data_IF_068878422597
#
_entry.id   IF_068878422597
#
_cell.length_a   1.000
_cell.length_b   1.000
_cell.length_c   1.000
_cell.angle_alpha   90.00
_cell.angle_beta   90.00
_cell.angle_gamma   90.00
#
_symmetry.space_group_name_H-M   'P 1'
#
loop_
_entity.id
_entity.type
_entity.pdbx_description
1 polymer ?
#
# COMPACT_ATOMS: atom_id res chain seq x y z
N UNK A 1 -30.47 6.18 -7.58
CA UNK A 1 -30.44 5.04 -7.62
C UNK A 1 -28.62 4.61 -8.35
N UNK A 2 -28.21 4.06 -7.27
CA UNK A 2 -26.82 3.63 -7.59
C UNK A 2 -27.04 2.71 -9.11
N UNK A 3 -26.06 2.88 -9.51
CA UNK A 3 -25.74 1.57 -11.14
C UNK A 3 -25.08 0.18 -10.32
N UNK A 4 -25.28 -0.95 -11.22
CA UNK A 4 -24.61 -1.91 -10.68
C UNK A 4 -23.02 -1.57 -11.22
N UNK A 5 -22.10 -1.69 -10.83
CA UNK A 5 -20.79 -1.49 -11.36
C UNK A 5 -20.25 0.10 -10.26
N UNK A 6 -21.07 0.98 -10.12
CA UNK A 6 -20.43 1.92 -9.07
C UNK A 6 -19.80 1.72 -7.93
N UNK A 7 -18.78 2.13 -8.01
CA UNK A 7 -18.01 2.10 -6.61
C UNK A 7 -18.30 3.44 -5.96
N UNK A 8 -18.72 3.10 -4.84
CA UNK A 8 -19.35 4.84 -4.19
C UNK A 8 -18.06 4.85 -3.09
N UNK A 9 -17.28 5.80 -3.06
CA UNK A 9 -16.40 6.08 -1.52
C UNK A 9 -17.58 6.99 -0.77
N UNK A 10 -17.03 6.70 0.20
CA UNK A 10 -18.05 7.39 1.32
C UNK A 10 -16.96 7.89 2.49
N UNK A 11 -17.80 9.34 2.45
CA UNK A 11 -16.22 10.27 3.38
C UNK A 11 -16.82 9.60 5.20
N UNK A 12 -15.27 9.49 5.66
CA UNK A 12 -15.86 8.57 7.06
C UNK A 12 -14.95 9.81 7.88
N UNK A 13 -15.14 9.83 9.49
CA UNK A 13 -14.49 10.73 9.99
C UNK A 13 -13.75 9.49 11.22
N UNK A 14 -12.76 9.26 10.80
CA UNK A 14 -11.62 8.81 11.42
C UNK A 14 -11.42 8.71 12.96
N UNK A 15 -11.39 8.51 13.83
CA UNK A 15 -10.89 8.81 15.26
C UNK A 15 -9.25 8.21 15.25
N UNK A 16 -8.42 9.29 15.75
CA UNK A 16 -6.89 9.03 16.13
C UNK A 16 -6.83 10.10 17.53
N UNK A 17 -7.22 9.40 18.71
CA UNK A 17 -7.25 10.17 19.84
C UNK A 17 -8.32 10.66 20.14
N UNK A 18 -7.78 11.78 20.46
CA UNK A 18 -8.99 13.31 20.51
C UNK A 18 -8.90 14.11 19.27
N UNK A 19 -8.82 13.67 18.00
CA UNK A 19 -9.16 14.29 16.92
C UNK A 19 -9.60 13.31 15.81
N UNK A 20 -10.32 13.85 14.56
CA UNK A 20 -10.73 13.21 13.88
C UNK A 20 -10.03 13.81 12.50
N UNK A 21 -9.98 12.64 12.23
CA UNK A 21 -8.96 12.48 10.38
C UNK A 21 -10.45 11.96 9.84
N UNK A 22 -9.87 13.03 8.46
CA UNK A 22 -10.76 12.95 7.05
C UNK A 22 -10.33 11.50 6.23
N UNK A 23 -10.69 10.82 5.72
CA UNK A 23 -11.21 9.27 5.42
C UNK A 23 -12.37 8.73 4.17
N UNK A 24 -11.76 8.18 3.38
CA UNK A 24 -12.64 7.67 2.39
C UNK A 24 -12.74 6.31 2.34
N UNK A 25 -13.82 5.59 2.60
CA UNK A 25 -14.33 4.14 2.72
C UNK A 25 -15.02 3.70 1.39
N UNK A 26 -14.45 2.56 0.98
CA UNK A 26 -15.25 1.59 -0.25
C UNK A 26 -15.74 0.28 0.47
N UNK A 27 -17.13 0.61 0.18
CA UNK A 27 -17.09 -1.35 0.86
C UNK A 27 -16.81 -2.14 -0.08
N UNK A 28 -16.53 -3.50 0.24
CA UNK A 28 -16.19 -4.79 -0.40
C UNK A 28 -16.73 -5.93 0.59
N UNK A 29 -16.39 -7.04 0.48
CA UNK A 29 -17.36 -8.32 0.43
C UNK A 29 -15.93 -9.26 1.03
N UNK A 30 -14.77 -9.42 0.17
CA UNK A 30 -13.20 -9.93 0.29
C UNK A 30 -12.58 -9.74 1.79
N UNK A 31 -11.75 -10.74 1.83
CA UNK A 31 -11.10 -10.31 3.29
C UNK A 31 -9.38 -10.32 2.34
N UNK A 32 -8.61 -9.62 3.16
CA UNK A 32 -8.49 -8.91 4.37
C UNK A 32 -9.38 -7.51 3.66
N UNK A 33 -9.67 -6.86 4.39
CA UNK A 33 -10.29 -5.10 4.30
C UNK A 33 -8.31 -4.25 4.13
N UNK A 34 -8.28 -3.47 3.35
CA UNK A 34 -7.28 -2.81 3.14
C UNK A 34 -7.00 -0.87 3.73
N UNK A 35 -6.55 -0.88 4.14
CA UNK A 35 -5.95 0.52 5.03
C UNK A 35 -5.08 1.09 3.95
N UNK A 36 -5.38 2.39 3.74
CA UNK A 36 -4.21 2.96 2.61
C UNK A 36 -3.31 3.92 3.21
N UNK A 37 -2.14 3.95 4.10
CA UNK A 37 -1.29 5.19 4.55
C UNK A 37 -0.73 6.40 2.87
N UNK A 38 -0.90 7.38 2.99
CA UNK A 38 -0.83 8.15 1.84
C UNK A 38 0.94 8.93 2.38
N UNK A 39 1.32 9.60 1.25
CA UNK A 39 2.87 9.91 1.36
C UNK A 39 2.84 11.22 2.34
N UNK A 40 3.86 11.57 2.51
CA UNK A 40 4.80 12.72 3.01
C UNK A 40 3.87 13.91 3.58
N UNK A 41 3.23 14.23 4.46
CA UNK A 41 2.04 15.38 4.23
C UNK A 41 2.60 16.85 3.66
N UNK A 42 4.00 17.07 4.46
CA UNK A 42 4.61 18.42 4.03
C UNK A 42 5.41 18.57 2.70
N UNK A 43 5.33 17.08 2.32
CA UNK A 43 5.09 17.37 0.95
C UNK A 43 4.24 17.18 -0.28
N UNK A 44 3.11 17.37 -0.09
CA UNK A 44 2.15 17.54 -0.53
C UNK A 44 1.44 16.27 -0.35
N UNK A 45 1.00 15.48 0.13
CA UNK A 45 0.85 13.83 0.48
C UNK A 45 -0.45 13.62 1.16
N UNK A 46 -1.59 12.78 0.64
CA UNK A 46 -2.65 13.22 0.62
C UNK A 46 -3.46 11.99 -0.05
N UNK A 47 -4.44 11.34 0.83
CA UNK A 47 -5.18 10.33 0.16
C UNK A 47 -5.48 10.39 -1.00
N UNK A 48 -5.49 11.58 -1.80
CA UNK A 48 -6.08 11.49 -3.18
C UNK A 48 -4.99 11.68 -4.00
N UNK A 49 -3.81 11.70 -3.42
CA UNK A 49 -2.60 11.70 -4.55
C UNK A 49 -2.44 10.11 -5.78
N UNK A 50 -2.66 10.48 -6.97
CA UNK A 50 -2.79 9.13 -8.03
C UNK A 50 -2.70 7.41 -7.47
N UNK A 51 -1.61 7.39 -6.66
CA UNK A 51 -1.36 6.17 -6.16
C UNK A 51 -2.13 5.24 -5.37
N UNK A 52 -2.18 6.25 -4.27
CA UNK A 52 -3.47 6.31 -3.45
C UNK A 52 -4.64 5.95 -4.27
N UNK A 53 -5.16 6.54 -5.20
CA UNK A 53 -6.77 6.85 -5.71
C UNK A 53 -6.24 5.53 -6.24
N UNK A 54 -5.67 5.00 -7.20
CA UNK A 54 -5.53 3.86 -7.71
C UNK A 54 -5.64 2.74 -7.41
N UNK A 55 -4.45 2.60 -5.93
CA UNK A 55 -4.68 1.51 -5.40
C UNK A 55 -6.05 1.18 -4.59
N UNK A 56 -6.69 2.36 -3.98
CA UNK A 56 -8.32 1.99 -3.52
C UNK A 56 -9.00 1.23 -4.79
N UNK A 57 -9.30 2.21 -5.91
CA UNK A 57 -10.04 1.86 -6.89
C UNK A 57 -9.84 0.12 -7.32
N UNK A 58 -8.59 0.11 -7.99
CA UNK A 58 -8.10 -1.69 -8.25
C UNK A 58 -8.74 -2.63 -6.86
N UNK A 59 -8.38 -2.17 -5.65
CA UNK A 59 -8.80 -3.30 -4.05
C UNK A 59 -9.96 -3.23 -4.47
N UNK A 60 -10.81 -2.54 -4.05
CA UNK A 60 -12.37 -2.41 -4.60
C UNK A 60 -12.89 -2.95 -5.29
N UNK A 61 -12.46 -2.91 -6.95
CA UNK A 61 -12.73 -3.36 -8.22
C UNK A 61 -12.75 -5.20 -7.79
N UNK A 62 -11.18 -5.18 -6.98
CA UNK A 62 -11.42 -6.87 -6.54
C UNK A 62 -11.91 -7.82 -5.64
N UNK A 63 -12.67 -6.39 -5.01
CA UNK A 63 -13.99 -6.64 -3.88
C UNK A 63 -13.28 -6.56 -2.70
N UNK A 64 -12.47 -5.95 -2.32
CA UNK A 64 -11.95 -5.85 -1.18
C UNK A 64 -12.21 -4.54 -0.04
N UNK A 65 -12.79 -4.28 0.82
CA UNK A 65 -13.17 -3.08 1.76
C UNK A 65 -11.80 -2.30 1.66
N UNK A 66 -11.65 -0.92 1.36
CA UNK A 66 -10.38 -0.36 1.41
C UNK A 66 -10.98 1.28 2.18
N UNK A 67 -10.26 1.56 3.18
CA UNK A 67 -9.98 2.85 3.94
C UNK A 67 -8.60 3.33 3.79
N UNK A 68 -9.09 4.86 2.49
CA UNK A 68 -7.93 5.83 2.56
C UNK A 68 -8.11 7.09 3.21
N UNK A 69 -7.26 8.11 4.04
CA UNK A 69 -7.29 8.68 5.17
C UNK A 69 -6.24 10.14 4.64
N UNK A 70 -6.27 11.02 5.52
CA UNK A 70 -5.51 11.99 5.55
C UNK A 70 -4.77 11.93 6.83
N UNK A 71 -3.45 12.02 7.37
CA UNK A 71 -2.89 12.23 8.18
C UNK A 71 -3.66 13.28 8.80
N UNK A 72 -3.26 13.68 10.02
CA UNK A 72 -3.30 15.18 11.05
C UNK A 72 -3.36 16.23 10.52
N UNK A 73 -3.80 17.41 10.19
CA UNK A 73 -3.55 18.50 9.60
C UNK A 73 -3.61 18.39 7.93
N UNK A 74 -3.59 17.27 7.32
CA UNK A 74 -3.64 17.26 6.57
C UNK A 74 -5.37 17.69 5.50
N UNK A 75 -5.67 18.15 4.83
CA UNK A 75 -6.90 18.60 4.31
C UNK A 75 -8.13 19.34 5.18
N UNK A 76 -9.20 17.87 5.21
CA UNK A 76 -10.01 18.00 6.28
C UNK A 76 -9.53 17.34 7.62
N UNK A 77 -8.46 16.89 8.01
CA UNK A 77 -8.18 16.18 9.25
C UNK A 77 -8.21 17.29 9.79
N UNK A 78 -8.52 16.83 11.40
CA UNK A 78 -7.95 17.83 12.56
C UNK A 78 -6.49 18.26 12.90
N UNK A 79 -5.92 18.59 13.98
CA UNK A 79 -4.49 18.28 14.29
C UNK A 79 -3.78 18.77 13.25
N UNK A 80 -2.09 19.21 14.19
CA UNK A 80 -1.26 19.77 12.66
C UNK A 80 0.01 18.88 12.36
N UNK A 81 0.59 19.46 11.27
CA UNK A 81 1.62 18.99 10.56
C UNK A 81 3.01 19.18 11.92
N UNK A 82 3.80 18.19 12.28
CA UNK A 82 4.39 18.50 13.22
C UNK A 82 5.80 18.20 12.68
N UNK A 83 5.85 17.81 11.42
CA UNK A 83 7.04 17.30 10.88
C UNK A 83 7.49 18.34 9.83
N UNK A 84 9.12 18.75 9.47
CA UNK A 84 9.35 19.28 8.79
C UNK A 84 10.54 18.73 7.83
N UNK A 85 10.35 18.82 6.35
CA UNK A 85 10.73 17.46 6.04
C UNK A 85 13.14 17.90 5.60
N UNK A 86 13.05 16.50 6.11
CA UNK A 86 15.00 16.41 6.24
C UNK A 86 15.04 16.45 7.32
N UNK A 87 14.23 16.53 8.61
CA UNK A 87 14.26 16.03 9.61
C UNK A 87 13.75 14.49 10.24
N UNK A 88 13.02 14.07 9.64
CA UNK A 88 12.23 12.61 9.96
C UNK A 88 13.28 11.69 10.27
N UNK A 89 12.77 11.23 11.27
CA UNK A 89 13.55 10.02 11.92
C UNK A 89 12.30 8.72 12.18
N UNK A 90 12.50 7.11 12.01
CA UNK A 90 11.06 6.95 12.32
C UNK A 90 10.23 7.02 13.67
N UNK A 91 11.69 7.40 14.82
CA UNK A 91 11.00 7.67 15.54
C UNK A 91 10.03 8.80 15.86
N UNK A 92 9.84 9.49 15.43
CA UNK A 92 9.29 10.84 15.24
C UNK A 92 8.01 10.64 14.47
N UNK A 93 7.35 9.73 13.64
CA UNK A 93 6.47 9.47 13.33
C UNK A 93 5.37 8.86 14.03
N UNK A 94 5.61 8.89 15.63
CA UNK A 94 4.37 8.02 16.21
C UNK A 94 3.31 9.22 15.95
N UNK A 95 2.73 10.28 15.69
CA UNK A 95 1.72 10.63 15.21
C UNK A 95 0.91 10.03 14.29
N UNK A 96 1.31 9.95 13.20
CA UNK A 96 1.01 9.47 12.05
C UNK A 96 0.85 7.42 12.06
N UNK A 97 1.63 7.14 12.73
CA UNK A 97 1.32 5.59 13.25
C UNK A 97 0.12 5.91 14.02
N UNK A 98 -0.43 6.63 15.04
CA UNK A 98 -1.75 6.92 15.89
C UNK A 98 -2.47 7.15 14.99
N UNK A 99 -2.92 8.21 13.68
CA UNK A 99 -3.65 8.28 12.87
C UNK A 99 -3.57 6.72 11.88
N UNK A 100 -3.08 6.34 11.81
CA UNK A 100 -2.82 4.55 10.75
C UNK A 100 -4.10 3.65 11.96
N UNK A 101 -3.59 3.40 13.05
CA UNK A 101 -4.08 2.80 13.89
C UNK A 101 -5.55 3.56 14.16
N UNK A 102 -5.85 4.69 13.97
CA UNK A 102 -7.28 4.99 14.25
C UNK A 102 -7.99 4.25 12.99
N UNK A 103 -7.44 4.65 11.96
CA UNK A 103 -7.83 4.23 10.20
C UNK A 103 -7.68 2.91 10.38
N UNK A 104 -7.00 1.96 11.11
CA UNK A 104 -7.37 0.64 11.18
C UNK A 104 -9.04 0.11 11.85
N UNK A 105 -8.70 1.07 12.93
CA UNK A 105 -9.87 0.69 14.26
C UNK A 105 -11.45 0.51 12.91
N UNK A 106 -10.99 2.02 12.47
CA UNK A 106 -12.37 2.52 11.95
C UNK A 106 -12.62 1.37 10.46
N UNK A 107 -11.84 1.24 10.26
CA UNK A 107 -11.84 0.04 8.85
C UNK A 107 -12.36 -1.73 9.64
N UNK A 108 -11.94 -2.15 10.57
CA UNK A 108 -12.38 -3.37 11.13
C UNK A 108 -13.61 -3.43 11.79
N UNK A 109 -13.72 -2.18 12.67
CA UNK A 109 -15.41 -1.63 12.54
C UNK A 109 -16.57 -1.95 11.67
N UNK A 110 -15.97 -1.11 10.57
CA UNK A 110 -16.86 -0.96 9.61
C UNK A 110 -16.92 -2.67 8.37
N UNK A 111 -16.33 -3.32 8.87
CA UNK A 111 -15.99 -4.65 8.07
C UNK A 111 -16.40 -5.91 9.29
N UNK A 112 -16.06 -5.55 10.14
CA UNK A 112 -15.95 -6.70 11.51
C UNK A 112 -14.81 -7.48 11.11
N UNK A 113 -13.63 -7.37 10.20
CA UNK A 113 -13.05 -8.38 10.22
C UNK A 113 -12.11 -8.06 11.63
N UNK A 114 -10.92 -8.86 12.02
CA UNK A 114 -10.23 -9.01 13.18
C UNK A 114 -8.53 -8.54 12.54
N UNK A 115 -8.36 -8.68 11.63
CA UNK A 115 -7.29 -8.31 10.61
C UNK A 115 -7.21 -7.68 9.06
N UNK A 116 -6.62 -6.57 8.91
CA UNK A 116 -6.19 -5.67 8.21
C UNK A 116 -5.19 -6.16 7.06
N UNK A 117 -4.66 -5.59 5.95
CA UNK A 117 -3.69 -5.55 4.95
C UNK A 117 -3.45 -3.79 5.22
N UNK A 118 -2.54 -3.45 5.62
CA UNK A 118 -1.72 -1.91 5.71
C UNK A 118 -0.85 -2.05 4.53
N UNK A 119 -1.24 -0.86 3.70
CA UNK A 119 -0.60 -0.29 2.62
C UNK A 119 0.08 1.13 2.59
N UNK A 120 1.20 0.89 2.45
CA UNK A 120 1.64 2.60 2.73
C UNK A 120 2.62 2.75 1.31
N UNK A 121 2.45 4.12 0.83
CA UNK A 121 3.52 4.81 -0.44
C UNK A 121 4.07 5.31 0.15
N UNK A 122 5.22 5.53 -0.37
CA UNK A 122 6.32 6.34 -0.16
C UNK A 122 6.46 6.74 1.56
N UNK A 123 6.21 7.91 2.11
CA UNK A 123 6.40 8.18 3.34
C UNK A 123 5.32 7.08 4.21
N UNK A 124 4.23 6.85 3.65
CA UNK A 124 3.53 5.76 4.13
C UNK A 124 3.96 4.35 4.38
N UNK A 125 4.67 4.20 3.97
CA UNK A 125 5.77 2.61 3.88
C UNK A 125 6.41 2.71 5.01
N UNK A 126 7.12 3.83 5.81
CA UNK A 126 7.49 4.00 6.98
C UNK A 126 6.81 3.84 7.95
N UNK A 127 5.59 4.38 7.97
CA UNK A 127 4.72 4.56 9.34
C UNK A 127 3.77 3.20 8.84
N UNK A 128 3.64 2.53 8.13
CA UNK A 128 3.22 1.09 8.11
C UNK A 128 4.09 -0.01 8.35
N UNK A 129 5.83 -0.31 8.29
CA UNK A 129 6.56 -0.34 8.76
C UNK A 129 6.79 -0.34 10.65
N UNK A 130 6.44 0.89 10.84
CA UNK A 130 7.19 1.18 12.41
C UNK A 130 5.14 0.76 12.88
N UNK A 131 4.56 0.57 12.57
CA UNK A 131 3.01 -0.24 12.90
C UNK A 131 2.86 -1.72 12.67
N UNK A 132 4.02 -2.69 11.77
CA UNK A 132 4.25 -3.52 11.57
C UNK A 132 3.73 -4.61 12.81
N UNK A 133 4.28 -4.62 13.90
CA UNK A 133 3.94 -5.14 15.21
C UNK A 133 2.58 -5.34 15.23
N UNK A 134 1.97 -4.63 15.23
CA UNK A 134 0.23 -4.52 15.25
C UNK A 134 -0.32 -5.70 15.24
N UNK A 135 -1.44 -6.43 15.90
CA UNK A 135 -1.86 -7.70 16.02
C UNK A 135 -2.96 -7.82 14.82
N UNK A 136 -3.22 -6.33 14.88
CA UNK A 136 -4.55 -5.96 13.91
C UNK A 136 -4.23 -5.96 12.48
N UNK A 137 -2.72 -6.26 12.27
CA UNK A 137 -1.92 -6.37 10.70
C UNK A 137 -2.00 -7.66 10.63
N UNK A 138 -2.12 -8.19 9.78
CA UNK A 138 -2.04 -9.60 9.16
C UNK A 138 -0.75 -9.62 7.91
N UNK A 139 -0.78 -8.37 7.16
CA UNK A 139 0.03 -8.57 5.91
C UNK A 139 0.23 -7.09 5.36
N UNK A 140 1.41 -6.62 5.13
CA UNK A 140 1.91 -5.06 4.55
C UNK A 140 2.16 -5.23 2.76
N UNK A 141 1.57 -4.26 2.31
CA UNK A 141 2.54 -3.79 1.41
C UNK A 141 3.17 -2.08 1.19
N UNK A 142 4.62 -1.99 0.57
CA UNK A 142 5.29 -1.04 0.61
C UNK A 142 5.82 -0.73 -0.42
N UNK A 143 4.65 0.89 -1.03
CA UNK A 143 5.30 1.08 -2.23
C UNK A 143 6.37 2.34 -2.23
N UNK A 144 7.30 2.19 -3.15
CA UNK A 144 8.06 2.93 -3.52
C UNK A 144 8.61 3.38 -2.03
N UNK A 145 9.10 3.00 -0.77
CA UNK A 145 10.12 2.83 0.33
C UNK A 145 10.77 3.91 0.20
N UNK A 146 10.98 5.44 0.73
CA UNK A 146 12.20 5.84 0.69
C UNK A 146 13.55 5.95 1.16
N UNK A 147 14.03 4.24 1.15
CA UNK A 147 14.98 3.71 1.52
C UNK A 147 16.46 4.59 1.96
N UNK A 148 17.23 5.78 0.89
CA UNK A 148 17.95 6.70 1.11
C UNK A 148 17.45 7.56 1.70
N UNK A 149 15.79 7.59 2.55
CA UNK A 149 16.07 9.03 3.88
C UNK A 149 15.32 8.29 5.06
N UNK A 150 15.30 7.31 4.82
CA UNK A 150 14.65 6.41 6.02
C UNK A 150 15.52 4.58 6.49
N UNK A 151 15.38 4.42 7.59
CA UNK A 151 15.19 3.32 8.24
C UNK A 151 14.43 1.98 7.62
N UNK A 152 14.97 1.42 6.99
CA UNK A 152 13.62 0.31 6.74
C UNK A 152 14.36 -1.40 6.77
N UNK A 153 15.52 -1.37 7.76
CA UNK A 153 16.79 -2.12 8.48
C UNK A 153 15.46 -3.33 9.24
N UNK A 154 14.25 -2.85 10.08
CA UNK A 154 13.33 -3.65 10.70
C UNK A 154 12.64 -4.32 9.72
N UNK A 155 12.74 -4.27 8.45
CA UNK A 155 12.35 -5.57 7.48
C UNK A 155 12.54 -6.75 7.27
N UNK A 156 14.08 -6.89 8.29
CA UNK A 156 14.40 -8.08 7.93
C UNK A 156 14.09 -9.20 9.45
N UNK A 157 13.20 -8.54 10.40
CA UNK A 157 12.35 -9.10 11.41
C UNK A 157 10.98 -9.03 11.05
N UNK A 158 10.32 -8.50 10.34
CA UNK A 158 8.87 -9.04 9.66
C UNK A 158 8.50 -10.16 9.51
N UNK A 159 7.66 -10.59 10.73
CA UNK A 159 7.62 -12.22 10.32
C UNK A 159 6.20 -12.22 9.42
N UNK A 160 5.55 -11.01 9.27
CA UNK A 160 4.11 -11.01 8.54
C UNK A 160 4.53 -11.22 6.82
N UNK A 161 3.47 -11.76 5.97
CA UNK A 161 3.99 -11.68 4.65
C UNK A 161 3.85 -10.09 4.20
N UNK A 162 4.85 -9.86 3.88
CA UNK A 162 5.56 -8.76 2.96
C UNK A 162 5.87 -8.43 1.28
N UNK A 163 4.82 -7.67 0.34
CA UNK A 163 4.98 -7.42 -0.74
C UNK A 163 5.86 -5.90 -1.12
N UNK A 164 6.41 -5.75 -1.53
CA UNK A 164 7.48 -4.65 -1.86
C UNK A 164 7.20 -4.18 -3.15
N UNK A 165 6.57 -3.40 -3.49
CA UNK A 165 6.65 -2.45 -5.08
C UNK A 165 7.96 -1.22 -5.10
N UNK A 166 8.88 -1.60 -5.84
CA UNK A 166 9.73 -0.56 -6.23
C UNK A 166 9.69 0.01 -7.50
N UNK A 167 9.84 1.25 -7.97
CA UNK A 167 10.06 1.83 -9.30
C UNK A 167 11.48 2.07 -9.68
N UNK A 168 11.54 1.38 -11.26
CA UNK A 168 12.93 1.13 -11.13
C UNK A 168 13.62 2.41 -11.61
N UNK A 169 13.28 3.84 -11.96
CA UNK A 169 13.99 4.97 -11.78
C UNK A 169 13.27 5.89 -10.57
N UNK A 170 12.89 5.03 -9.51
CA UNK A 170 12.76 6.27 -8.05
C UNK A 170 14.15 6.50 -7.41
N UNK A 171 14.99 8.16 -7.45
CA UNK A 171 16.47 7.96 -6.98
C UNK A 171 15.36 8.22 -5.13
N UNK A 172 14.43 7.94 -4.48
CA UNK A 172 14.49 7.87 -3.18
C UNK A 172 14.35 6.08 -2.63
N UNK A 173 13.97 5.38 -3.70
CA UNK A 173 13.86 4.00 -3.65
C UNK A 173 14.83 3.28 -4.56
N UNK A 174 16.13 3.01 -3.70
CA UNK A 174 17.24 2.28 -4.55
C UNK A 174 16.51 0.69 -4.32
N UNK A 175 16.07 0.39 -5.61
CA UNK A 175 16.08 -1.21 -5.29
C UNK A 175 16.75 -2.21 -4.69
N UNK A 176 18.45 -1.89 -5.03
CA UNK A 176 19.09 -2.66 -4.27
C UNK A 176 19.42 -2.57 -2.61
N UNK A 177 19.62 -1.88 -2.38
CA UNK A 177 19.55 -0.94 -1.08
C UNK A 177 18.52 -1.94 -0.38
N UNK A 178 16.96 -1.46 -1.00
CA UNK A 178 15.74 -2.35 0.01
C UNK A 178 15.59 -3.67 -0.62
N UNK A 179 16.34 -4.67 -1.30
CA UNK A 179 16.64 -5.74 -1.06
C UNK A 179 17.23 -6.54 -0.80
N UNK A 180 18.95 -5.81 -0.09
CA UNK A 180 18.94 -6.11 1.41
C UNK A 180 18.14 -5.67 2.56
N UNK A 181 17.54 -5.32 2.39
CA UNK A 181 16.70 -4.86 3.79
C UNK A 181 15.38 -6.12 3.79
N UNK A 182 15.16 -6.89 2.99
CA UNK A 182 14.29 -7.57 3.38
C UNK A 182 14.84 -9.20 3.67
N UNK A 183 13.45 -9.40 4.78
CA UNK A 183 13.36 -10.74 5.21
C UNK A 183 12.36 -11.57 4.27
N UNK A 184 13.13 -13.30 4.93
CA UNK A 184 12.29 -14.16 4.78
C UNK A 184 10.79 -14.03 4.51
N UNK A 185 10.34 -14.72 3.17
CA UNK A 185 9.31 -14.51 2.83
C UNK A 185 8.44 -13.04 1.93
N UNK A 186 9.38 -12.20 2.14
CA UNK A 186 8.87 -11.22 1.72
C UNK A 186 9.21 -11.30 -0.15
N UNK A 187 7.94 -10.79 -0.71
CA UNK A 187 7.69 -10.83 -1.90
C UNK A 187 8.28 -9.40 -2.56
N UNK A 188 8.76 -8.96 -3.63
CA UNK A 188 9.68 -7.98 -4.20
C UNK A 188 9.12 -7.67 -6.10
N UNK A 189 8.87 -6.70 -6.44
CA UNK A 189 8.86 -6.52 -7.38
C UNK A 189 8.74 -5.33 -7.78
N UNK A 190 9.60 -5.17 -9.57
CA UNK A 190 9.92 -4.11 -9.68
C UNK A 190 9.36 -3.76 -10.70
N UNK A 191 8.91 -2.38 -11.01
CA UNK A 191 8.33 -1.59 -12.67
C UNK A 191 9.29 -0.85 -13.04
N UNK A 192 10.32 -1.69 -14.16
CA UNK A 192 11.31 -1.02 -14.30
C UNK A 192 11.82 0.24 -14.72
N UNK A 193 10.48 1.03 -15.50
CA UNK A 193 10.54 2.22 -16.53
C UNK A 193 9.75 3.24 -15.41
N UNK A 194 8.82 2.47 -14.19
CA UNK A 194 8.19 3.73 -13.40
C UNK A 194 9.43 4.89 -12.50
N UNK A 195 8.52 5.85 -12.39
CA UNK A 195 9.24 6.62 -11.45
C UNK A 195 8.56 6.46 -9.92
N UNK A 196 8.70 7.26 -9.18
CA UNK A 196 8.20 7.87 -7.78
C UNK A 196 6.69 7.45 -7.87
N UNK A 197 6.19 8.15 -8.82
CA UNK A 197 5.07 8.42 -8.67
C UNK A 197 3.90 7.65 -9.64
N UNK A 198 4.76 6.51 -10.64
CA UNK A 198 4.32 5.23 -11.01
C UNK A 198 2.80 6.33 -12.46
N UNK A 199 3.17 7.48 -12.71
CA UNK A 199 2.17 7.66 -13.57
C UNK A 199 1.65 7.05 -14.80
N UNK A 200 2.57 6.34 -15.30
CA UNK A 200 2.36 5.56 -16.59
C UNK A 200 2.01 4.30 -16.65
N UNK A 201 2.39 3.72 -14.80
CA UNK A 201 2.53 2.52 -14.70
C UNK A 201 1.33 2.28 -13.42
N UNK A 202 0.15 3.27 -13.47
CA UNK A 202 -0.79 3.11 -12.06
C UNK A 202 -1.86 2.07 -12.25
N UNK A 203 -1.70 1.52 -13.83
CA UNK A 203 -2.80 0.58 -13.70
C UNK A 203 -2.28 -1.11 -13.70
N UNK A 204 -0.95 -1.02 -13.71
CA UNK A 204 0.25 -2.19 -13.76
C UNK A 204 0.49 -2.12 -11.95
N UNK A 205 0.40 -1.21 -11.36
CA UNK A 205 1.40 -1.28 -10.12
C UNK A 205 -0.30 -1.75 -9.26
N UNK A 206 -1.81 -1.38 -9.38
CA UNK A 206 -2.99 -2.09 -9.08
C UNK A 206 -2.78 -3.39 -9.29
N UNK A 207 -2.54 -3.43 -10.51
CA UNK A 207 -2.61 -5.02 -10.66
C UNK A 207 -2.07 -5.97 -10.19
N UNK A 208 -0.68 -5.42 -9.67
CA UNK A 208 0.04 -6.48 -8.95
C UNK A 208 -0.25 -6.29 -7.51
N UNK A 209 -0.50 -5.64 -7.10
CA UNK A 209 -0.85 -5.74 -5.54
C UNK A 209 -2.35 -6.21 -5.47
N UNK A 210 -3.33 -6.02 -6.39
CA UNK A 210 -4.47 -7.06 -6.15
C UNK A 210 -3.90 -8.89 -6.71
N UNK A 211 -3.19 -8.92 -6.93
CA UNK A 211 -2.48 -10.20 -7.59
C UNK A 211 -1.70 -10.78 -6.44
N UNK A 212 -1.24 -10.27 -5.62
CA UNK A 212 -0.18 -10.49 -4.05
C UNK A 212 -1.67 -10.94 -3.32
N UNK A 213 -3.25 -9.54 -3.12
CA UNK A 213 -3.96 -10.18 -2.14
C UNK A 213 -4.04 -11.13 -2.48
N UNK A 214 -4.57 -11.46 -3.45
CA UNK A 214 -5.52 -12.68 -4.01
C UNK A 214 -4.60 -14.23 -3.63
N UNK A 215 -3.24 -13.98 -3.98
CA UNK A 215 -2.89 -15.54 -3.45
C UNK A 215 -1.40 -15.66 -2.39
N UNK A 216 -1.25 -13.99 -1.92
CA UNK A 216 -0.67 -14.10 -0.70
C UNK A 216 1.32 -14.21 -0.99
N UNK A 217 1.85 -14.39 -0.28
CA UNK A 217 3.27 -15.11 -0.80
C UNK A 217 3.55 -16.51 -2.02
N UNK A 218 2.46 -16.59 -2.41
CA UNK A 218 2.78 -17.74 -2.99
C UNK A 218 2.49 -16.94 -4.51
N UNK A 219 2.37 -15.73 -5.04
CA UNK A 219 2.33 -15.56 -6.00
C UNK A 219 2.48 -16.55 -7.53
N UNK A 220 1.92 -16.44 -8.18
CA UNK A 220 2.57 -17.20 -9.63
C UNK A 220 2.84 -16.59 -10.26
N UNK A 221 4.53 -16.80 -10.78
CA UNK A 221 5.14 -15.38 -11.95
C UNK A 221 4.19 -15.49 -12.76
N UNK A 222 4.17 -13.90 -12.68
CA UNK A 222 3.66 -12.96 -13.75
C UNK A 222 3.75 -13.10 -14.86
N UNK A 223 5.18 -13.90 -15.25
CA UNK A 223 6.14 -14.11 -16.08
C UNK A 223 6.55 -15.22 -16.68
N UNK A 224 5.71 -16.45 -15.81
CA UNK A 224 5.99 -17.82 -16.34
C UNK A 224 6.31 -18.52 -17.24
N UNK A 225 7.17 -18.55 -18.49
CA UNK A 225 7.50 -19.20 -19.69
C UNK A 225 8.52 -19.92 -19.44
N UNK A 226 8.98 -20.32 -18.27
CA UNK A 226 9.94 -21.25 -18.35
C UNK A 226 9.51 -22.21 -17.15
N UNK A 227 9.75 -23.67 -17.69
CA UNK A 227 9.50 -25.21 -16.41
C UNK A 227 11.01 -25.27 -15.88
N UNK A 228 11.18 -24.01 -15.38
CA UNK A 228 12.62 -24.51 -14.29
C UNK A 228 12.15 -24.99 -12.93
N UNK A 229 13.14 -25.49 -12.60
CA UNK A 229 12.38 -25.90 -11.23
C UNK A 229 13.50 -24.74 -9.76
N UNK A 230 12.07 -24.67 -8.80
CA UNK A 230 12.27 -23.45 -7.36
C UNK A 230 13.84 -24.48 -7.15
N UNK A 231 14.57 -22.89 -6.53
CA UNK A 231 15.80 -22.97 -5.67
C UNK A 231 14.74 -23.42 -4.63
N UNK A 232 15.07 -23.85 -3.43
CA UNK A 232 15.02 -24.46 -1.95
C UNK A 232 15.46 -23.94 -0.98
N UNK A 233 15.82 -22.71 -1.65
CA UNK A 233 16.74 -21.77 -0.39
C UNK A 233 16.06 -20.32 -0.01
N UNK A 234 15.24 -20.22 1.27
CA UNK A 234 14.60 -19.66 2.43
C UNK A 234 15.10 -17.90 2.07
N UNK A 235 14.91 -17.62 0.51
CA UNK A 235 15.34 -16.01 0.39
C UNK A 235 13.88 -15.34 0.18
N UNK A 236 14.15 -14.12 -0.35
CA UNK A 236 12.26 -13.51 -0.49
C UNK A 236 12.74 -13.30 -2.31
N UNK A 237 11.29 -13.38 -2.98
CA UNK A 237 11.29 -13.84 -4.29
C UNK A 237 11.61 -12.18 -5.16
N UNK A 238 11.83 -12.20 -5.67
CA UNK A 238 11.29 -10.64 -6.75
C UNK A 238 10.91 -11.28 -8.24
N UNK A 239 10.00 -10.16 -8.55
CA UNK A 239 9.33 -10.51 -9.54
C UNK A 239 9.75 -9.15 -10.34
N UNK A 240 10.12 -9.21 -12.24
CA UNK A 240 9.98 -7.79 -12.73
C UNK A 240 8.85 -8.22 -13.51
N UNK A 241 8.29 -6.92 -13.23
CA UNK A 241 6.89 -6.73 -14.03
C UNK A 241 6.73 -5.93 -15.43
N UNK A 242 6.88 -6.48 -16.59
CA UNK A 242 7.05 -6.04 -17.50
C UNK A 242 5.32 -5.60 -17.97
N UNK A 243 5.40 -4.61 -18.80
CA UNK A 243 3.64 -4.13 -19.18
C UNK A 243 3.73 -4.66 -20.36
N UNK A 244 3.15 -5.59 -20.33
CA UNK A 244 2.69 -6.45 -21.39
C UNK A 244 1.82 -5.76 -22.81
N UNK A 245 1.34 -4.71 -22.53
CA UNK A 245 0.83 -3.64 -23.44
C UNK A 245 -0.48 -4.53 -24.21
N UNK A 246 -1.17 -5.52 -23.24
CA UNK A 246 -2.58 -6.07 -23.61
C UNK A 246 -3.53 -5.84 -23.34
N UNK A 247 -4.64 -4.44 -24.38
CA UNK A 247 -5.36 -3.74 -23.87
C UNK A 247 -6.48 -4.57 -23.13
N UNK A 248 -7.13 -3.81 -22.28
CA UNK A 248 -7.75 -4.47 -21.02
C UNK A 248 -8.86 -4.71 -22.05
N UNK A 249 -9.43 -5.59 -21.84
CA UNK A 249 -10.92 -6.22 -23.03
C UNK A 249 -12.13 -4.72 -22.77
N UNK A 250 -12.51 -4.08 -23.48
CA UNK A 250 -13.49 -3.52 -23.48
C UNK A 250 -14.93 -4.56 -23.10
N UNK A 251 -15.01 -4.24 -21.60
CA UNK A 251 -16.79 -4.15 -21.32
C UNK A 251 -17.53 -4.01 -22.39
N UNK A 252 -17.94 -4.98 -23.06
CA UNK A 252 -19.42 -4.62 -24.07
C UNK A 252 -20.23 -4.24 -22.56
N UNK A 253 -21.11 -2.79 -23.34
CA UNK A 253 -21.81 -2.49 -22.09
C UNK A 253 -23.02 -2.30 -22.75
N UNK A 254 -23.77 -3.71 -24.30
CA UNK A 254 -24.58 -3.83 -24.52
C UNK A 254 -25.12 -5.14 -24.07
N UNK A 255 -25.68 -5.50 -22.57
CA UNK A 255 -27.10 -6.30 -22.68
C UNK A 255 -27.46 -5.87 -21.05
#
# INVERSE_FOLDING_TARGET
>A
MVLEGQYLERSVAVKSGEIALDGLYHRGRKAPPCVLAPPHPVLGGSMTVPVIAELAWAITRAGHPTLRFDYRGVGASQGTIRHQPGTERIGDIAGEVDDLRGAIDQLLASTRSQVVCAIGYSFGAAVVLAAAADASIDRIVLIAPPVIGWDFSALRKVEKPVFVVCAGNDRHCDCETLRGMLGKGAVMAVIPEADAGFLRSLPHLGRSVVAWLRTGPDLPDLDDHSDEPRPDEGGFREIELHDSGEPVPELDLDD
#
